data_IF_382957962457
#
_entry.id   IF_382957962457
#
_cell.length_a   1.000
_cell.length_b   1.000
_cell.length_c   1.000
_cell.angle_alpha   90.00
_cell.angle_beta   90.00
_cell.angle_gamma   90.00
#
_symmetry.space_group_name_H-M   'P 1'
#
loop_
_entity.id
_entity.type
_entity.pdbx_description
1 polymer ?
#
# COMPACT_ATOMS: atom_id res chain seq x y z
N UNK A 1 -18.40 31.74 13.17
CA UNK A 1 -18.17 31.93 11.85
C UNK A 1 -18.49 30.81 11.01
N UNK A 2 -19.41 31.17 10.57
CA UNK A 2 -19.60 30.01 9.42
C UNK A 2 -19.57 30.64 7.87
N UNK A 3 -18.62 29.34 7.40
CA UNK A 3 -17.71 29.45 6.12
C UNK A 3 -18.33 28.24 5.35
N UNK A 4 -19.44 28.08 4.43
CA UNK A 4 -19.92 28.04 3.31
C UNK A 4 -19.26 26.37 2.44
N UNK A 5 -19.78 25.48 2.85
CA UNK A 5 -19.52 24.10 2.04
C UNK A 5 -20.71 24.50 0.89
N UNK A 6 -20.11 25.16 0.22
CA UNK A 6 -20.84 24.82 -1.47
C UNK A 6 -19.66 23.94 -2.24
N UNK A 7 -20.01 23.29 -3.24
CA UNK A 7 -19.44 22.14 -4.17
C UNK A 7 -18.86 20.62 -3.40
N UNK A 8 -19.69 20.10 -4.04
CA UNK A 8 -19.41 18.41 -4.10
C UNK A 8 -20.18 17.73 -4.81
N UNK A 9 -21.37 18.13 -5.59
CA UNK A 9 -22.63 17.72 -5.82
C UNK A 9 -23.12 17.96 -7.26
N UNK A 10 -21.52 17.78 -8.48
CA UNK A 10 -22.24 17.74 -9.94
C UNK A 10 -21.09 16.66 -10.58
N UNK A 11 -20.70 15.61 -10.15
CA UNK A 11 -20.01 14.56 -10.76
C UNK A 11 -19.95 12.95 -11.09
N UNK A 12 -22.21 12.62 -10.77
CA UNK A 12 -21.89 11.06 -10.94
C UNK A 12 -23.42 10.97 -11.61
N UNK A 13 -23.55 11.96 -12.45
CA UNK A 13 -24.62 12.15 -13.79
C UNK A 13 -24.36 11.77 -15.53
N UNK A 14 -23.00 10.94 -15.88
CA UNK A 14 -22.77 11.01 -17.09
C UNK A 14 -22.07 9.59 -17.63
N UNK A 15 -22.31 8.42 -17.48
CA UNK A 15 -21.58 7.66 -18.18
C UNK A 15 -22.99 6.55 -18.48
N UNK A 16 -23.96 7.15 -19.67
CA UNK A 16 -24.65 5.82 -20.11
C UNK A 16 -24.32 6.36 -21.83
N UNK A 17 -23.69 4.60 -22.18
CA UNK A 17 -23.52 4.93 -24.08
C UNK A 17 -22.21 5.97 -25.00
N UNK A 18 -21.50 5.25 -24.74
CA UNK A 18 -20.58 5.30 -26.35
C UNK A 18 -19.53 4.17 -26.55
N UNK A 19 -20.44 3.78 -27.38
CA UNK A 19 -19.26 2.53 -28.12
C UNK A 19 -18.16 3.10 -29.02
N UNK A 20 -16.93 3.10 -28.85
CA UNK A 20 -15.92 2.78 -29.87
C UNK A 20 -14.88 2.14 -29.78
N UNK A 21 -14.89 1.39 -30.28
CA UNK A 21 -13.80 0.79 -31.25
C UNK A 21 -12.14 1.78 -30.86
N UNK A 22 -10.90 0.85 -30.35
CA UNK A 22 -10.15 1.49 -30.67
C UNK A 22 -8.70 0.85 -29.67
N UNK A 23 -9.04 -0.27 -29.42
CA UNK A 23 -7.28 -0.46 -29.05
C UNK A 23 -6.28 -0.72 -29.39
N UNK A 24 -5.45 -0.20 -28.70
CA UNK A 24 -3.74 0.09 -29.50
C UNK A 24 -3.11 -1.27 -29.18
N UNK A 25 -2.04 -1.28 -30.13
CA UNK A 25 -1.31 -2.68 -30.19
C UNK A 25 -0.42 -2.81 -28.97
N UNK A 26 -0.42 -3.99 -28.41
CA UNK A 26 0.92 -4.63 -27.79
C UNK A 26 1.69 -4.40 -28.01
N UNK A 27 2.04 -3.90 -26.37
CA UNK A 27 3.68 -3.11 -26.18
C UNK A 27 4.24 -4.47 -26.05
N UNK A 28 5.78 -4.55 -26.64
CA UNK A 28 7.00 -5.62 -26.52
C UNK A 28 7.25 -5.46 -25.71
N UNK A 29 7.94 -7.21 -25.00
CA UNK A 29 8.18 -7.56 -23.51
C UNK A 29 9.38 -6.71 -23.28
N UNK A 30 9.38 -5.66 -22.15
CA UNK A 30 11.08 -4.99 -21.93
C UNK A 30 12.35 -6.20 -20.96
N UNK A 31 13.04 -6.31 -21.80
CA UNK A 31 13.94 -7.32 -21.13
C UNK A 31 14.47 -6.93 -19.58
N UNK A 32 14.14 -6.83 -18.42
CA UNK A 32 14.75 -6.25 -17.39
C UNK A 32 16.01 -7.34 -17.02
N UNK A 33 17.04 -6.44 -17.22
CA UNK A 33 18.12 -6.78 -16.33
C UNK A 33 18.05 -6.26 -14.87
N UNK A 34 18.53 -7.56 -14.60
CA UNK A 34 18.83 -7.80 -12.78
C UNK A 34 20.10 -6.56 -12.63
N UNK A 35 19.49 -5.98 -11.86
CA UNK A 35 20.69 -4.60 -11.18
C UNK A 35 20.62 -4.95 -9.45
N UNK A 36 21.59 -6.29 -9.25
CA UNK A 36 22.07 -6.48 -7.63
C UNK A 36 23.67 -5.41 -7.82
N UNK A 37 23.09 -4.37 -7.30
CA UNK A 37 23.86 -3.19 -6.74
C UNK A 37 24.69 -3.79 -4.94
N UNK A 38 25.95 -4.16 -4.72
CA UNK A 38 26.52 -4.56 -4.37
C UNK A 38 27.44 -3.39 -3.03
N UNK A 39 26.74 -3.40 -1.91
CA UNK A 39 27.40 -2.59 -1.64
C UNK A 39 28.50 -3.32 -1.05
N UNK A 40 29.86 -2.50 -1.56
CA UNK A 40 31.08 -2.38 -1.03
C UNK A 40 31.99 -1.72 -0.52
N UNK A 41 31.75 -1.42 1.03
CA UNK A 41 32.47 0.02 1.53
C UNK A 41 33.46 -1.14 2.30
N UNK A 42 34.64 -0.58 2.03
CA UNK A 42 35.64 -0.87 3.00
C UNK A 42 36.84 0.72 3.23
N UNK A 43 37.07 1.12 4.08
CA UNK A 43 38.00 2.40 4.61
C UNK A 43 39.53 2.50 5.01
N UNK A 44 39.43 3.71 4.21
CA UNK A 44 40.59 4.30 4.60
C UNK A 44 40.86 5.91 4.06
N UNK A 45 40.34 6.71 4.95
CA UNK A 45 42.04 7.31 5.63
C UNK A 45 42.41 8.45 4.95
N UNK A 46 42.32 9.84 5.09
CA UNK A 46 42.89 11.08 5.55
C UNK A 46 43.84 11.59 4.15
N UNK A 47 43.24 12.96 3.67
CA UNK A 47 43.46 13.95 3.07
C UNK A 47 44.72 14.99 2.39
N UNK A 48 44.80 15.89 2.36
CA UNK A 48 44.87 16.72 1.29
C UNK A 48 45.50 17.17 0.09
N UNK A 49 44.63 17.55 -1.49
CA UNK A 49 45.30 18.82 -2.08
C UNK A 49 44.55 19.02 -2.96
N UNK A 50 44.50 19.91 -4.02
CA UNK A 50 43.60 21.16 -4.45
C UNK A 50 44.03 20.48 -6.35
N UNK A 51 43.13 21.48 -7.08
CA UNK A 51 43.53 21.60 -8.50
C UNK A 51 43.17 20.81 -9.52
N UNK A 52 42.87 21.24 -10.90
CA UNK A 52 41.74 21.77 -11.14
C UNK A 52 40.78 21.70 -12.29
N UNK A 53 39.77 22.21 -12.33
CA UNK A 53 38.42 21.89 -13.15
C UNK A 53 39.02 21.93 -14.91
N UNK A 54 38.95 20.74 -15.58
CA UNK A 54 39.37 20.61 -16.67
C UNK A 54 37.99 20.44 -17.82
N UNK A 55 37.58 21.00 -18.46
CA UNK A 55 36.95 21.01 -19.37
C UNK A 55 36.96 20.88 -21.15
N UNK A 56 36.89 19.74 -21.44
CA UNK A 56 37.29 19.17 -22.83
C UNK A 56 37.18 18.10 -23.43
N UNK A 57 35.28 17.99 -24.58
CA UNK A 57 35.04 17.69 -25.14
C UNK A 57 34.87 16.16 -24.93
N UNK A 58 33.75 15.70 -26.27
CA UNK A 58 33.97 15.04 -27.20
C UNK A 58 32.71 14.61 -27.76
N UNK A 59 31.99 15.36 -29.15
CA UNK A 59 30.98 14.98 -29.65
C UNK A 59 31.51 13.43 -30.05
N UNK A 60 29.94 12.83 -29.72
CA UNK A 60 29.85 10.85 -30.71
C UNK A 60 29.85 11.12 -31.69
N UNK A 61 30.80 10.73 -32.43
CA UNK A 61 30.04 10.58 -34.07
C UNK A 61 29.46 9.50 -34.39
N UNK A 62 28.60 9.52 -35.40
CA UNK A 62 27.62 8.17 -35.92
C UNK A 62 28.70 7.35 -36.28
N UNK A 63 28.84 5.95 -35.91
CA UNK A 63 29.22 4.94 -36.83
C UNK A 63 28.02 3.85 -37.18
N UNK A 64 28.15 4.29 -39.04
CA UNK A 64 27.41 3.25 -39.68
C UNK A 64 28.98 2.00 -39.83
N UNK A 65 28.76 1.37 -40.01
CA UNK A 65 30.10 0.01 -40.08
C UNK A 65 29.50 -1.37 -40.08
N UNK A 66 29.61 -2.36 -40.96
CA UNK A 66 29.93 -3.67 -40.75
C UNK A 66 28.46 -4.55 -40.74
N UNK A 67 27.64 -5.09 -41.93
CA UNK A 67 27.21 -6.76 -42.00
C UNK A 67 28.22 -7.65 -41.31
N UNK A 68 27.97 -8.04 -40.46
CA UNK A 68 29.25 -9.23 -39.75
C UNK A 68 28.28 -10.33 -40.54
N UNK A 69 29.30 -10.98 -41.32
CA UNK A 69 28.27 -12.62 -42.31
C UNK A 69 28.02 -13.82 -40.91
N UNK A 70 26.59 -14.23 -40.96
CA UNK A 70 25.91 -15.28 -40.30
C UNK A 70 26.59 -16.21 -40.51
N UNK A 71 27.75 -17.09 -39.06
CA UNK A 71 28.23 -18.35 -39.18
C UNK A 71 27.08 -19.29 -39.91
N UNK A 72 27.43 -20.42 -40.82
CA UNK A 72 26.83 -21.85 -40.83
C UNK A 72 25.84 -22.34 -39.30
N UNK A 73 24.95 -22.21 -39.58
CA UNK A 73 23.75 -22.86 -38.77
C UNK A 73 24.22 -24.59 -39.01
N UNK A 74 24.49 -25.07 -37.34
CA UNK A 74 24.71 -26.59 -37.08
C UNK A 74 23.70 -26.59 -36.43
N UNK A 75 22.95 -27.64 -37.48
CA UNK A 75 21.81 -28.31 -36.86
C UNK A 75 21.97 -29.08 -35.30
N UNK A 76 21.38 -28.44 -34.35
CA UNK A 76 21.76 -28.62 -32.73
C UNK A 76 20.17 -29.87 -33.07
N UNK A 77 20.80 -30.90 -32.47
CA UNK A 77 20.31 -32.42 -32.22
C UNK A 77 18.91 -32.08 -31.77
N UNK A 78 17.30 -32.18 -31.65
CA UNK A 78 16.46 -32.45 -31.31
C UNK A 78 16.65 -32.77 -29.81
N UNK A 79 16.65 -31.96 -28.88
CA UNK A 79 17.27 -32.24 -27.52
C UNK A 79 15.33 -32.71 -26.97
N UNK A 80 15.80 -34.01 -26.45
CA UNK A 80 14.74 -34.39 -26.14
C UNK A 80 14.06 -33.88 -24.53
N UNK A 81 12.53 -33.81 -25.29
CA UNK A 81 11.99 -33.27 -24.37
C UNK A 81 11.67 -33.54 -23.15
N UNK A 82 12.51 -32.74 -22.00
CA UNK A 82 12.52 -32.99 -20.88
C UNK A 82 11.33 -32.77 -20.17
N UNK A 83 10.74 -34.21 -20.07
CA UNK A 83 9.36 -34.31 -19.23
C UNK A 83 9.55 -34.23 -17.98
N UNK A 84 9.36 -33.31 -17.61
CA UNK A 84 9.61 -32.51 -16.48
C UNK A 84 8.15 -33.07 -16.07
N UNK A 85 8.20 -33.96 -14.79
CA UNK A 85 7.50 -34.61 -13.77
C UNK A 85 5.96 -33.49 -13.80
N UNK A 86 5.12 -33.47 -14.35
CA UNK A 86 3.98 -32.72 -14.11
C UNK A 86 3.15 -32.62 -12.65
N UNK A 87 3.93 -31.74 -11.84
CA UNK A 87 3.95 -31.36 -10.05
C UNK A 87 2.32 -31.29 -9.63
N UNK A 88 1.68 -32.37 -8.94
CA UNK A 88 0.45 -32.48 -9.06
C UNK A 88 -0.26 -31.35 -8.74
N UNK A 89 -1.62 -31.15 -9.16
CA UNK A 89 -2.37 -29.92 -8.60
C UNK A 89 -2.81 -29.60 -7.00
N UNK A 90 -2.57 -30.68 -6.67
CA UNK A 90 -3.16 -31.37 -4.74
C UNK A 90 -2.76 -29.86 -3.86
N UNK A 91 -1.34 -28.96 -4.20
CA UNK A 91 -1.18 -28.47 -3.21
C UNK A 91 -2.05 -26.95 -3.60
N UNK A 92 -1.67 -26.58 -4.25
CA UNK A 92 -2.81 -25.36 -4.97
C UNK A 92 -4.63 -25.13 -4.20
N UNK A 93 -4.90 -26.09 -3.61
CA UNK A 93 -6.11 -25.35 -2.66
C UNK A 93 -6.26 -24.98 -1.96
N UNK A 94 -5.01 -25.66 -1.02
CA UNK A 94 -4.73 -25.05 0.30
C UNK A 94 -4.73 -23.87 0.44
N UNK A 95 -4.14 -23.16 -0.56
CA UNK A 95 -3.54 -21.59 -0.58
C UNK A 95 -5.49 -20.52 -0.33
N UNK A 96 -6.22 -21.47 -1.71
CA UNK A 96 -7.72 -20.72 -1.72
C UNK A 96 -8.03 -21.15 -0.37
N UNK A 97 -8.28 -22.42 0.29
CA UNK A 97 -9.02 -22.70 1.32
C UNK A 97 -8.64 -21.18 2.96
N UNK A 98 -6.86 -21.26 2.79
CA UNK A 98 -6.98 -20.22 3.32
C UNK A 98 -7.19 -19.00 3.26
N UNK A 99 -6.99 -17.94 2.14
CA UNK A 99 -7.56 -17.19 1.88
C UNK A 99 -9.18 -16.96 2.14
N UNK A 100 -9.78 -17.70 1.96
CA UNK A 100 -11.20 -18.29 1.71
C UNK A 100 -11.79 -18.12 3.33
N UNK A 101 -11.19 -18.83 4.26
CA UNK A 101 -11.06 -18.65 5.98
C UNK A 101 -10.74 -17.35 6.76
N UNK A 102 -9.49 -16.81 5.88
CA UNK A 102 -9.42 -15.20 6.52
C UNK A 102 -10.26 -14.04 6.22
N UNK A 103 -10.83 -14.46 5.04
CA UNK A 103 -11.67 -13.39 4.02
C UNK A 103 -13.25 -14.14 3.44
N UNK A 104 -13.78 -14.23 4.54
CA UNK A 104 -15.43 -15.24 4.11
C UNK A 104 -16.30 -12.90 4.38
N UNK A 105 -17.26 -13.41 2.88
CA UNK A 105 -17.38 -14.71 2.07
C UNK A 105 -16.57 -14.60 1.12
N UNK A 106 -15.55 -14.63 0.79
CA UNK A 106 -14.36 -14.17 -0.68
C UNK A 106 -14.32 -15.45 -1.02
N UNK A 107 -14.13 -16.11 -2.16
CA UNK A 107 -14.03 -17.62 -2.95
C UNK A 107 -13.11 -17.16 -4.02
N UNK A 108 -11.63 -17.06 -3.97
CA UNK A 108 -10.63 -16.98 -4.63
C UNK A 108 -10.15 -18.62 -5.56
N UNK A 109 -9.71 -18.33 -6.19
CA UNK A 109 -9.44 -19.26 -7.06
C UNK A 109 -8.21 -20.01 -6.86
N UNK A 110 -7.84 -21.00 -6.50
CA UNK A 110 -6.75 -21.81 -6.60
C UNK A 110 -4.87 -21.92 -6.77
N UNK A 111 -5.30 -21.03 -8.43
CA UNK A 111 -4.25 -20.50 -9.18
C UNK A 111 -3.96 -19.02 -8.50
N UNK A 112 -4.93 -18.56 -8.33
CA UNK A 112 -4.71 -16.56 -7.77
C UNK A 112 -4.27 -16.68 -6.43
N UNK A 113 -4.84 -17.92 -5.36
CA UNK A 113 -4.11 -17.76 -4.23
C UNK A 113 -2.76 -18.27 -3.88
N UNK A 114 -2.61 -19.25 -4.88
CA UNK A 114 -1.06 -19.52 -4.93
C UNK A 114 0.03 -18.50 -5.39
N UNK A 115 -0.90 -17.63 -6.35
CA UNK A 115 0.33 -16.55 -6.69
C UNK A 115 0.32 -15.33 -6.32
N UNK A 116 -0.62 -14.80 -5.66
CA UNK A 116 -1.05 -13.97 -4.40
C UNK A 116 0.01 -14.58 -3.10
N UNK A 117 0.11 -15.53 -2.59
CA UNK A 117 0.71 -16.12 -1.59
C UNK A 117 2.23 -17.14 -1.51
N UNK A 118 2.96 -16.68 -3.22
CA UNK A 118 3.90 -16.66 -3.11
C UNK A 118 4.87 -16.21 -3.96
N UNK A 119 5.97 -15.49 -2.66
CA UNK A 119 6.79 -14.45 -2.56
C UNK A 119 7.85 -14.65 -3.70
N UNK A 120 8.40 -13.56 -4.59
CA UNK A 120 9.33 -13.52 -5.68
C UNK A 120 10.38 -14.08 -5.16
N UNK A 121 11.08 -14.22 -3.79
CA UNK A 121 12.40 -14.90 -3.19
C UNK A 121 12.57 -16.57 -3.23
N UNK A 122 11.02 -16.85 -3.44
CA UNK A 122 10.72 -18.56 -3.77
C UNK A 122 11.18 -18.85 -5.08
N UNK A 123 11.71 -20.48 -5.16
CA UNK A 123 12.22 -21.33 -6.13
C UNK A 123 10.96 -21.68 -7.27
N UNK A 124 9.95 -21.36 -6.58
CA UNK A 124 8.59 -21.84 -7.56
C UNK A 124 7.95 -20.53 -8.08
N UNK A 125 8.10 -18.96 -7.58
CA UNK A 125 8.00 -17.52 -8.31
C UNK A 125 8.05 -17.80 -10.10
N UNK A 126 8.62 -18.59 -10.21
CA UNK A 126 8.72 -18.72 -11.96
C UNK A 126 7.18 -19.22 -12.23
N UNK A 127 6.69 -19.87 -11.63
CA UNK A 127 5.29 -20.13 -11.83
C UNK A 127 4.17 -19.30 -11.74
N UNK A 128 4.55 -17.64 -11.43
CA UNK A 128 3.69 -16.75 -10.92
C UNK A 128 4.27 -16.37 -9.31
N UNK A 129 4.01 -15.30 -8.77
CA UNK A 129 4.55 -14.88 -7.61
C UNK A 129 3.44 -13.48 -7.70
N UNK A 130 3.61 -13.06 -6.37
CA UNK A 130 2.66 -11.68 -5.80
C UNK A 130 3.24 -10.03 -6.01
N UNK A 131 4.25 -10.45 -7.26
CA UNK A 131 4.79 -9.05 -7.14
C UNK A 131 3.80 -7.89 -7.98
N UNK A 132 2.93 -8.41 -8.99
CA UNK A 132 2.36 -7.70 -9.66
C UNK A 132 0.53 -7.28 -8.34
N UNK A 133 0.70 -8.06 -7.89
CA UNK A 133 -0.95 -8.10 -6.86
C UNK A 133 -0.22 -7.08 -5.70
N UNK A 134 1.03 -6.91 -4.85
CA UNK A 134 1.34 -6.01 -4.11
C UNK A 134 1.43 -4.91 -4.76
N UNK A 135 1.75 -4.28 -5.88
CA UNK A 135 1.84 -3.00 -6.69
C UNK A 135 0.73 -2.64 -6.83
N UNK A 136 -0.19 -3.42 -7.15
CA UNK A 136 -1.64 -2.71 -7.29
C UNK A 136 -2.21 -2.72 -5.97
N UNK A 137 -2.16 -3.30 -4.74
CA UNK A 137 -3.01 -3.01 -3.63
C UNK A 137 -2.04 -2.34 -3.04
N UNK A 138 -0.61 -1.54 -3.26
CA UNK A 138 0.11 -0.44 -2.48
C UNK A 138 -1.10 0.26 -2.86
N UNK A 139 -1.20 0.98 -4.23
CA UNK A 139 -2.09 1.96 -4.36
C UNK A 139 -3.01 1.83 -4.35
N UNK A 140 -4.20 0.89 -4.25
CA UNK A 140 -5.27 1.00 -3.48
C UNK A 140 -5.39 1.45 -2.01
N UNK A 141 -4.54 0.58 -1.30
CA UNK A 141 -4.11 1.18 0.28
C UNK A 141 -4.11 2.85 0.45
N UNK A 142 -2.89 3.16 -0.60
CA UNK A 142 -2.23 4.62 -0.56
C UNK A 142 -3.73 5.65 -0.99
N UNK A 143 -4.72 5.10 -1.82
CA UNK A 143 -5.54 6.03 -2.10
C UNK A 143 -6.89 6.04 -1.53
N UNK A 144 -7.28 4.83 -0.72
CA UNK A 144 -8.57 4.87 0.38
C UNK A 144 -7.64 5.62 1.76
N UNK A 145 -6.54 5.15 1.99
CA UNK A 145 -6.38 6.14 3.05
C UNK A 145 -6.31 7.49 2.72
N UNK A 146 -5.55 8.31 1.65
CA UNK A 146 -5.65 9.25 1.38
C UNK A 146 -7.13 9.86 1.10
N UNK A 147 -7.97 9.28 0.87
CA UNK A 147 -9.12 9.45 0.84
C UNK A 147 -10.51 9.54 2.42
N UNK A 148 -9.70 9.01 2.89
CA UNK A 148 -10.07 9.14 4.12
C UNK A 148 -9.49 10.16 5.07
N UNK A 149 -8.38 10.34 5.00
CA UNK A 149 -7.60 11.06 5.68
C UNK A 149 -8.14 12.78 4.99
N UNK A 150 -8.42 12.94 3.82
CA UNK A 150 -9.03 14.17 3.15
C UNK A 150 -10.52 14.47 3.47
N UNK A 151 -11.22 13.11 4.25
CA UNK A 151 -12.57 13.36 4.54
C UNK A 151 -12.60 13.69 6.05
N UNK A 152 -11.47 13.22 7.28
CA UNK A 152 -11.62 13.58 8.60
C UNK A 152 -10.98 14.66 8.63
N UNK A 153 -10.31 16.03 8.09
CA UNK A 153 -10.26 16.89 7.79
C UNK A 153 -9.41 17.65 8.92
N UNK A 154 -8.48 17.11 9.87
CA UNK A 154 -7.53 17.93 10.78
C UNK A 154 -6.81 18.39 10.12
N UNK A 155 -6.77 19.73 10.71
CA UNK A 155 -5.90 20.95 10.29
C UNK A 155 -4.02 20.56 10.54
N UNK A 156 -3.68 21.22 9.39
CA UNK A 156 -2.23 21.04 9.78
C UNK A 156 -1.27 20.27 9.39
N UNK A 157 -2.08 18.89 9.06
CA UNK A 157 -1.35 17.79 8.78
C UNK A 157 -0.91 17.24 7.64
N UNK A 158 0.32 16.59 7.26
CA UNK A 158 1.01 16.56 6.05
C UNK A 158 0.62 15.23 5.44
N UNK A 159 -0.47 14.80 4.87
CA UNK A 159 -1.12 13.58 4.36
C UNK A 159 0.01 12.38 3.71
N UNK A 160 1.16 13.19 3.04
CA UNK A 160 2.06 12.23 2.30
C UNK A 160 2.84 11.52 3.24
N UNK A 161 3.03 12.57 4.41
CA UNK A 161 4.03 11.66 5.58
C UNK A 161 3.50 10.66 6.15
N UNK A 162 1.95 11.44 6.52
CA UNK A 162 1.36 10.22 7.30
C UNK A 162 0.74 8.65 6.54
N UNK A 163 0.49 9.01 5.74
CA UNK A 163 0.67 7.48 4.19
C UNK A 163 1.63 6.63 4.19
N UNK A 164 2.78 7.26 4.34
CA UNK A 164 4.12 7.03 3.71
C UNK A 164 4.48 5.85 5.17
N UNK A 165 4.02 6.75 6.43
CA UNK A 165 4.49 5.82 7.80
C UNK A 165 3.31 4.85 8.24
N UNK A 166 2.11 5.25 7.69
CA UNK A 166 0.66 4.07 7.79
C UNK A 166 1.07 2.94 7.53
N UNK A 167 1.11 2.86 5.70
CA UNK A 167 1.37 2.08 4.66
C UNK A 167 2.24 0.95 4.60
N UNK A 168 3.59 2.00 5.60
CA UNK A 168 5.23 1.13 5.39
C UNK A 168 4.97 -0.36 5.80
N UNK A 169 5.48 -1.38 4.60
CA UNK A 169 5.38 -2.46 4.47
C UNK A 169 5.73 -3.09 5.63
N UNK A 170 6.60 -2.68 6.60
CA UNK A 170 6.86 -3.12 7.60
C UNK A 170 5.54 -2.97 9.02
N UNK A 171 4.87 -2.06 9.09
CA UNK A 171 4.08 -1.67 9.70
C UNK A 171 2.79 -2.54 9.05
N UNK A 172 2.28 -3.15 8.03
CA UNK A 172 1.75 -4.09 7.75
C UNK A 172 1.75 -5.58 7.97
N UNK A 173 3.20 -5.59 7.86
CA UNK A 173 3.42 -6.99 7.83
C UNK A 173 3.62 -7.44 9.72
N UNK A 174 4.13 -6.31 10.33
CA UNK A 174 3.68 -6.55 11.63
C UNK A 174 2.89 -6.56 12.58
N UNK A 175 1.89 -6.05 12.11
CA UNK A 175 0.47 -5.89 12.38
C UNK A 175 -0.60 -6.42 12.09
N UNK A 176 -0.98 -6.68 10.49
CA UNK A 176 -2.03 -7.18 9.61
C UNK A 176 -1.67 -8.60 9.71
N UNK A 177 -0.42 -8.91 9.02
CA UNK A 177 -0.45 -10.34 8.40
C UNK A 177 -0.45 -11.15 9.58
N UNK A 178 -0.18 -10.96 10.54
CA UNK A 178 -0.19 -11.97 11.96
C UNK A 178 -1.34 -12.45 12.08
N UNK A 179 -2.67 -11.21 11.99
CA UNK A 179 -3.94 -11.61 12.09
C UNK A 179 -4.94 -12.50 10.94
N UNK A 180 -4.05 -12.56 9.90
CA UNK A 180 -4.47 -13.22 8.78
C UNK A 180 -3.86 -14.68 9.09
N UNK A 181 -2.48 -14.93 9.47
CA UNK A 181 -1.99 -16.12 9.96
C UNK A 181 -1.15 -16.28 8.06
N UNK A 182 -0.34 -15.13 7.71
CA UNK A 182 0.25 -15.21 6.63
C UNK A 182 1.56 -15.80 6.55
N UNK A 183 2.30 -15.79 8.05
CA UNK A 183 3.43 -16.40 7.86
C UNK A 183 3.08 -18.46 7.92
N UNK A 184 2.05 -18.80 8.47
CA UNK A 184 1.98 -20.32 7.84
C UNK A 184 1.71 -20.70 6.57
N UNK A 185 0.91 -19.73 5.38
CA UNK A 185 0.44 -19.53 4.15
C UNK A 185 1.25 -19.53 3.16
N UNK A 186 2.67 -18.46 3.30
CA UNK A 186 3.34 -17.86 2.63
C UNK A 186 4.38 -18.57 2.02
N UNK A 187 4.56 -18.92 0.63
CA UNK A 187 6.14 -19.60 0.37
C UNK A 187 6.93 -18.41 -0.06
N UNK A 188 8.22 -18.02 0.56
CA UNK A 188 9.22 -17.33 0.30
C UNK A 188 10.37 -18.54 0.89
N UNK A 189 11.75 -17.53 0.87
CA UNK A 189 12.79 -17.87 1.30
C UNK A 189 13.58 -17.48 1.74
N UNK A 190 14.14 -17.15 3.02
CA UNK A 190 14.83 -16.16 4.28
C UNK A 190 16.01 -15.67 3.37
N UNK A 191 16.64 -14.65 3.14
CA UNK A 191 17.78 -14.24 2.60
C UNK A 191 19.35 -14.72 3.68
N UNK A 192 18.58 -15.13 5.00
CA UNK A 192 19.67 -15.29 5.95
C UNK A 192 20.60 -16.64 4.83
N UNK A 193 21.91 -16.02 5.49
CA UNK A 193 22.97 -16.87 5.25
C UNK A 193 23.26 -18.22 6.14
N UNK A 194 23.08 -18.98 5.79
CA UNK A 194 22.97 -20.66 6.59
C UNK A 194 24.18 -20.43 7.72
N UNK A 195 24.70 -19.54 8.08
CA UNK A 195 25.54 -19.19 9.05
C UNK A 195 24.53 -18.96 10.82
N UNK A 196 23.74 -18.24 10.72
CA UNK A 196 22.51 -17.99 11.86
C UNK A 196 22.00 -19.36 12.46
N UNK A 197 22.22 -20.76 11.85
CA UNK A 197 21.44 -21.92 12.47
C UNK A 197 21.64 -22.26 13.37
N UNK A 198 21.22 -22.07 14.75
CA UNK A 198 22.43 -22.34 15.95
C UNK A 198 22.56 -23.42 16.48
N UNK A 199 21.28 -24.45 15.56
CA UNK A 199 21.47 -26.48 15.55
C UNK A 199 22.61 -26.67 14.13
N UNK A 200 23.40 -26.97 14.21
CA UNK A 200 24.45 -27.33 13.08
C UNK A 200 23.89 -28.54 12.03
N UNK A 201 21.98 -29.05 12.27
CA UNK A 201 21.72 -29.23 11.18
C UNK A 201 21.57 -28.84 10.44
N UNK A 202 22.47 -29.03 8.92
CA UNK A 202 21.99 -28.24 7.53
C UNK A 202 20.86 -28.57 7.55
N UNK A 203 19.99 -27.39 7.09
CA UNK A 203 18.78 -27.53 6.75
C UNK A 203 18.84 -27.52 5.25
N UNK A 204 18.69 -28.53 5.05
CA UNK A 204 19.18 -28.86 3.51
C UNK A 204 18.15 -27.38 2.35
N UNK A 205 17.79 -27.68 1.23
CA UNK A 205 16.78 -27.32 0.46
C UNK A 205 15.36 -27.62 0.25
N UNK A 206 15.79 -28.88 1.61
CA UNK A 206 14.03 -29.41 1.31
C UNK A 206 13.12 -28.81 2.35
N UNK A 207 13.71 -27.64 3.13
CA UNK A 207 12.76 -26.52 4.14
C UNK A 207 11.34 -25.94 3.01
N UNK A 208 10.85 -26.85 2.12
CA UNK A 208 10.38 -26.07 1.26
C UNK A 208 8.67 -25.35 1.37
N UNK A 209 8.30 -25.57 2.81
CA UNK A 209 7.86 -24.77 3.46
C UNK A 209 7.71 -24.36 4.78
N UNK A 210 8.43 -23.12 4.55
CA UNK A 210 8.75 -22.21 5.92
C UNK A 210 7.80 -22.04 6.41
N UNK A 211 6.58 -21.87 6.75
CA UNK A 211 4.94 -21.44 7.34
C UNK A 211 5.40 -22.27 8.68
N UNK A 212 5.46 -23.55 8.80
CA UNK A 212 5.72 -23.63 10.36
C UNK A 212 6.86 -23.88 11.66
N UNK A 213 7.92 -23.87 10.35
CA UNK A 213 9.29 -23.54 11.19
C UNK A 213 9.53 -22.34 12.01
N UNK A 214 8.99 -21.09 10.68
CA UNK A 214 9.09 -19.81 11.26
C UNK A 214 9.03 -18.94 12.77
N UNK A 215 7.68 -19.82 12.92
CA UNK A 215 6.95 -19.79 13.82
C UNK A 215 7.42 -19.29 15.16
N UNK A 216 8.77 -19.83 15.26
CA UNK A 216 10.13 -20.52 16.82
C UNK A 216 11.12 -19.45 16.65
N UNK A 217 10.98 -18.25 15.95
CA UNK A 217 11.80 -17.38 15.64
C UNK A 217 11.45 -16.26 16.16
N UNK A 218 12.56 -15.74 17.11
CA UNK A 218 12.38 -14.81 18.21
C UNK A 218 12.37 -13.13 17.25
N UNK A 219 11.48 -12.43 17.67
CA UNK A 219 11.40 -11.35 16.88
C UNK A 219 12.09 -10.11 16.04
N UNK A 220 13.29 -10.39 17.21
CA UNK A 220 14.85 -9.76 16.22
C UNK A 220 15.34 -10.49 15.07
N UNK A 221 15.64 -11.48 15.29
CA UNK A 221 15.34 -12.67 13.91
C UNK A 221 14.72 -12.84 12.81
N UNK A 222 13.42 -12.79 12.96
CA UNK A 222 12.38 -12.52 12.19
C UNK A 222 12.41 -10.98 11.71
N UNK A 223 13.11 -9.48 11.97
CA UNK A 223 13.12 -8.54 11.77
C UNK A 223 14.67 -9.05 10.61
N UNK A 224 15.56 -9.04 11.12
CA UNK A 224 16.82 -9.07 10.43
C UNK A 224 16.79 -10.11 9.12
N UNK A 225 15.83 -11.15 9.39
CA UNK A 225 15.71 -12.25 8.17
C UNK A 225 14.29 -11.41 6.57
N UNK A 226 14.09 -10.27 7.32
CA UNK A 226 13.39 -9.42 6.15
C UNK A 226 11.41 -10.06 6.26
N UNK A 227 11.24 -10.85 7.32
CA UNK A 227 10.44 -11.15 7.32
C UNK A 227 8.63 -10.75 7.41
N UNK A 228 8.81 -9.18 8.32
CA UNK A 228 7.36 -8.67 8.00
C UNK A 228 7.79 -8.17 7.05
N UNK A 229 9.14 -7.42 6.22
CA UNK A 229 8.78 -6.81 4.56
C UNK A 229 7.94 -8.04 3.83
N UNK A 230 8.32 -9.13 3.76
CA UNK A 230 7.92 -10.26 3.27
C UNK A 230 6.67 -9.94 3.52
N UNK A 231 5.78 -10.35 4.56
CA UNK A 231 4.43 -10.24 4.59
C UNK A 231 3.62 -8.76 4.64
N UNK A 232 4.00 -7.91 5.03
CA UNK A 232 3.53 -6.59 4.40
C UNK A 232 3.53 -6.68 2.76
N UNK A 233 4.26 -7.08 1.86
CA UNK A 233 3.87 -7.41 0.64
C UNK A 233 2.91 -8.16 0.27
N UNK A 234 2.96 -9.23 0.87
CA UNK A 234 1.96 -10.86 0.71
C UNK A 234 0.46 -9.69 1.39
N UNK A 235 0.52 -8.80 2.39
CA UNK A 235 -0.70 -8.07 2.46
C UNK A 235 -1.23 -7.05 1.31
N UNK A 236 -0.24 -6.44 0.74
CA UNK A 236 -0.45 -5.37 -0.16
C UNK A 236 -1.17 -6.30 -1.76
N UNK A 237 -0.73 -7.45 -1.71
CA UNK A 237 -1.26 -8.42 -2.98
C UNK A 237 -2.23 -8.82 -2.32
N UNK A 238 -2.40 -9.37 -1.43
CA UNK A 238 -4.13 -10.03 -0.77
C UNK A 238 -4.98 -8.78 -1.35
N UNK A 239 -4.84 -7.32 -0.64
CA UNK A 239 -5.39 -6.23 -1.09
C UNK A 239 -6.08 -6.02 -2.59
N UNK A 240 -4.83 -5.78 -3.88
CA UNK A 240 -4.68 -6.21 -5.04
C UNK A 240 -5.15 -7.26 -5.76
N UNK A 241 -5.43 -8.47 -5.05
CA UNK A 241 -6.05 -9.91 -5.67
C UNK A 241 -7.69 -9.48 -5.29
N UNK A 242 -7.94 -8.81 -3.83
CA UNK A 242 -9.80 -8.70 -3.46
C UNK A 242 -10.20 -7.53 -4.73
N UNK A 243 -9.26 -6.82 -5.26
CA UNK A 243 -9.45 -5.94 -6.16
C UNK A 243 -9.63 -6.01 -7.43
N UNK A 244 -8.50 -6.95 -7.70
CA UNK A 244 -8.99 -7.26 -8.92
C UNK A 244 -10.04 -8.33 -9.10
N UNK A 245 -10.52 -9.34 -8.28
CA UNK A 245 -11.80 -10.33 -8.68
C UNK A 245 -13.36 -9.49 -8.04
N UNK A 246 -13.28 -8.57 -7.04
CA UNK A 246 -14.41 -8.12 -6.54
C UNK A 246 -14.43 -6.70 -6.62
N UNK A 247 -13.63 -6.15 -7.09
CA UNK A 247 -13.54 -4.62 -7.62
C UNK A 247 -13.27 -3.70 -6.49
N UNK A 248 -13.38 -2.42 -6.53
CA UNK A 248 -12.96 -1.11 -5.35
C UNK A 248 -14.14 -1.30 -3.90
N UNK A 249 -15.27 -1.42 -4.28
CA UNK A 249 -15.96 -1.50 -3.46
C UNK A 249 -15.62 -2.43 -2.35
N UNK A 250 -15.91 -3.54 -2.65
CA UNK A 250 -15.08 -4.60 -1.46
C UNK A 250 -13.80 -4.34 -1.27
N UNK A 251 -12.85 -4.33 -1.31
CA UNK A 251 -11.43 -3.34 -1.65
C UNK A 251 -11.65 -2.71 -0.20
N UNK A 252 -12.55 -1.57 -0.46
CA UNK A 252 -12.42 -0.16 0.01
C UNK A 252 -13.14 -0.72 1.93
N UNK A 253 -14.05 -1.39 1.54
CA UNK A 253 -14.21 -1.96 3.11
C UNK A 253 -13.44 -3.21 3.86
N UNK A 254 -13.10 -3.63 2.52
CA UNK A 254 -11.57 -4.42 3.50
C UNK A 254 -10.64 -3.89 4.22
N UNK A 255 -10.30 -2.23 3.60
CA UNK A 255 -9.25 -1.91 4.16
C UNK A 255 -10.14 -1.07 5.13
N UNK A 256 -11.16 -0.63 5.28
CA UNK A 256 -11.99 0.46 6.57
C UNK A 256 -11.89 -0.68 7.97
N UNK A 257 -12.14 -1.97 7.31
CA UNK A 257 -12.84 -3.25 8.53
C UNK A 257 -11.66 -4.51 9.12
N UNK A 258 -10.49 -4.39 8.50
CA UNK A 258 -9.91 -5.22 8.25
C UNK A 258 -8.10 -4.84 8.31
N UNK A 259 -8.15 -4.04 8.01
CA UNK A 259 -6.71 -3.36 7.75
C UNK A 259 -6.34 -2.54 8.78
N UNK A 260 -7.12 -1.12 8.60
CA UNK A 260 -7.23 0.22 9.45
C UNK A 260 -7.03 -0.14 10.54
N UNK A 261 -8.43 -0.94 11.41
CA UNK A 261 -8.02 -0.88 12.89
C UNK A 261 -6.64 -1.01 13.74
N UNK A 262 -5.72 -2.33 12.46
CA UNK A 262 -4.84 -2.84 13.03
C UNK A 262 -3.95 -1.85 13.02
N UNK A 263 -3.84 -0.43 12.65
CA UNK A 263 -2.41 -0.13 12.10
C UNK A 263 -2.64 1.57 13.28
N UNK A 264 -3.95 1.41 14.09
CA UNK A 264 -3.89 2.70 14.48
C UNK A 264 -2.73 2.93 15.76
N UNK A 265 -2.40 1.91 16.47
CA UNK A 265 -1.52 1.97 17.22
C UNK A 265 -0.91 2.95 17.63
N UNK A 266 -1.81 3.61 18.93
CA UNK A 266 -1.80 4.90 19.75
C UNK A 266 -0.54 4.88 20.61
N UNK A 267 0.05 6.62 20.41
CA UNK A 267 1.23 6.97 20.99
C UNK A 267 2.71 6.10 20.57
N UNK A 268 2.23 6.09 19.27
CA UNK A 268 3.59 5.32 18.09
C UNK A 268 3.79 5.78 16.79
N UNK A 269 5.17 6.57 16.63
CA UNK A 269 5.46 7.27 15.09
C UNK A 269 4.81 6.13 13.93
N UNK A 270 4.85 5.10 14.21
CA UNK A 270 4.42 4.17 13.28
C UNK A 270 3.20 3.81 13.53
N UNK A 271 2.13 3.89 12.02
CA UNK A 271 1.05 3.44 12.38
C UNK A 271 0.05 4.71 11.78
N UNK A 272 -1.08 4.60 11.82
CA UNK A 272 -2.12 6.14 11.96
C UNK A 272 -2.13 6.93 12.37
N UNK A 273 -1.65 8.10 12.45
CA UNK A 273 -1.70 9.12 13.44
C UNK A 273 -2.88 9.48 14.71
N UNK A 274 -2.54 9.85 15.88
CA UNK A 274 -3.80 10.09 16.60
C UNK A 274 -5.05 10.14 16.58
N UNK A 275 -4.77 11.57 15.42
CA UNK A 275 -5.71 12.42 15.39
C UNK A 275 -6.32 12.06 14.77
N UNK A 276 -6.42 10.56 14.01
CA UNK A 276 -7.77 10.37 13.23
C UNK A 276 -8.34 9.07 13.65
N UNK A 277 -7.22 8.53 14.93
CA UNK A 277 -8.54 7.30 15.61
C UNK A 277 -9.94 7.28 15.40
N UNK A 278 -10.18 8.39 16.24
CA UNK A 278 -11.43 8.46 16.38
C UNK A 278 -12.39 8.73 15.20
N UNK A 279 -12.15 8.79 13.85
CA UNK A 279 -12.65 8.91 12.77
C UNK A 279 -12.50 7.41 12.31
N UNK A 280 -11.66 7.52 12.32
CA UNK A 280 -11.22 5.47 11.76
C UNK A 280 -12.45 4.44 12.30
N UNK A 281 -12.28 5.02 13.51
CA UNK A 281 -13.04 3.43 14.38
C UNK A 281 -14.68 4.05 14.19
N UNK A 282 -15.16 5.64 13.98
CA UNK A 282 -16.16 5.68 13.14
C UNK A 282 -16.63 5.21 11.93
N UNK A 283 -15.51 5.31 11.20
CA UNK A 283 -15.84 4.26 9.10
C UNK A 283 -15.62 3.22 9.83
N UNK A 284 -14.76 2.55 10.57
CA UNK A 284 -15.34 0.86 11.49
C UNK A 284 -16.56 0.77 11.42
N UNK A 285 -17.54 1.30 12.38
CA UNK A 285 -18.54 0.85 12.52
C UNK A 285 -19.37 1.25 11.82
N UNK A 286 -19.46 2.37 10.65
CA UNK A 286 -20.64 2.83 9.52
C UNK A 286 -20.26 1.83 8.25
N UNK A 287 -18.96 1.06 8.63
CA UNK A 287 -19.06 -0.11 7.37
C UNK A 287 -19.19 -1.53 7.99
N UNK A 288 -20.15 -1.31 9.24
CA UNK A 288 -20.51 -2.73 9.87
C UNK A 288 -19.69 -3.65 10.91
N UNK A 289 -18.59 -2.60 10.93
CA UNK A 289 -17.71 -3.22 11.84
C UNK A 289 -16.39 -3.99 11.62
N UNK A 290 -15.33 -4.79 11.91
CA UNK A 290 -14.62 -5.53 12.26
C UNK A 290 -14.41 -6.88 11.40
N UNK A 291 -15.95 -7.54 11.91
CA UNK A 291 -16.63 -8.47 10.82
C UNK A 291 -17.44 -8.45 10.19
N UNK A 292 -17.49 -7.64 9.47
CA UNK A 292 -18.66 -6.97 8.84
C UNK A 292 -18.45 -7.76 6.92
N UNK A 293 -19.88 -8.56 6.45
CA UNK A 293 -19.66 -8.77 5.65
C UNK A 293 -19.72 -8.46 4.25
N UNK A 294 -18.31 -8.62 3.60
CA UNK A 294 -17.20 -8.23 2.49
C UNK A 294 -18.01 -7.76 1.07
N UNK A 295 -19.48 -8.43 0.55
CA UNK A 295 -19.65 -8.40 0.04
C UNK A 295 -21.26 -7.35 0.22
N UNK A 296 -21.42 -7.44 1.52
CA UNK A 296 -22.72 -6.54 1.63
C UNK A 296 -22.70 -5.25 1.49
N UNK A 297 -23.23 -4.60 0.52
CA UNK A 297 -23.47 -3.36 -0.33
C UNK A 297 -23.27 -2.59 1.33
N UNK A 298 -23.32 -1.63 1.64
CA UNK A 298 -23.30 -0.43 2.17
C UNK A 298 -24.68 -0.40 2.09
N UNK A 299 -25.03 -0.17 3.52
CA UNK A 299 -26.72 0.46 3.53
C UNK A 299 -26.51 1.41 2.65
N UNK A 300 -27.69 1.62 1.72
CA UNK A 300 -27.76 3.07 1.23
C UNK A 300 -28.56 3.87 2.60
N UNK A 301 -27.06 4.00 3.25
CA UNK A 301 -27.78 5.42 3.98
C UNK A 301 -28.63 6.44 2.96
N UNK A 302 -30.27 5.97 3.49
CA UNK A 302 -31.36 6.86 3.23
C UNK A 302 -30.85 8.50 3.68
N UNK A 303 -30.53 9.18 2.99
CA UNK A 303 -29.37 10.04 3.77
C UNK A 303 -30.66 10.99 4.19
N UNK A 304 -31.30 10.33 5.13
CA UNK A 304 -31.79 11.57 5.94
C UNK A 304 -30.55 12.16 6.65
N UNK A 305 -30.52 13.05 5.71
CA UNK A 305 -29.42 14.58 6.15
C UNK A 305 -30.74 14.74 6.90
N UNK A 306 -30.63 14.69 8.20
CA UNK A 306 -30.67 15.36 9.67
C UNK A 306 -30.46 16.63 8.95
N UNK A 307 -31.59 17.66 8.23
CA UNK A 307 -31.31 19.03 8.58
C UNK A 307 -31.21 18.75 10.16
N UNK A 308 -30.29 18.74 10.70
CA UNK A 308 -30.43 19.61 12.02
C UNK A 308 -30.72 20.70 12.00
N UNK A 309 -31.80 21.22 11.72
CA UNK A 309 -31.95 22.66 11.64
C UNK A 309 -32.25 23.45 12.76
N UNK A 310 -30.88 24.13 12.52
CA UNK A 310 -30.57 25.29 12.92
C UNK A 310 -32.00 26.16 12.71
N UNK A 311 -32.58 26.21 13.67
CA UNK A 311 -33.77 27.01 14.13
C UNK A 311 -32.59 27.98 14.64
N UNK A 312 -32.39 28.97 13.32
CA UNK A 312 -32.30 30.56 13.00
C UNK A 312 -34.12 30.80 13.75
N UNK A 313 -33.81 31.06 15.01
CA UNK A 313 -34.49 32.02 15.69
C UNK A 313 -34.53 33.35 14.70
N UNK A 314 -35.43 33.16 13.62
CA UNK A 314 -35.28 34.81 13.36
C UNK A 314 -36.09 35.63 14.76
N UNK A 315 -34.79 36.27 14.94
CA UNK A 315 -35.50 37.63 15.94
C UNK A 315 -35.15 38.63 15.14
N UNK A 316 -36.66 38.70 14.24
CA UNK A 316 -36.84 39.86 13.68
C UNK A 316 -37.99 40.98 14.77
N UNK A 317 -37.19 41.56 15.65
CA UNK A 317 -38.08 42.90 15.64
C UNK A 317 -36.87 44.36 15.71
N UNK A 318 -37.11 44.87 14.70
CA UNK A 318 -36.97 46.02 13.75
C UNK A 318 -37.64 46.58 14.75
N UNK A 319 -37.21 47.82 15.97
CA UNK A 319 -37.45 48.53 16.26
C UNK A 319 -36.29 49.87 15.53
N UNK A 320 -37.34 50.87 14.79
CA UNK A 320 -36.47 52.09 14.47
C UNK A 320 -36.94 53.19 15.16
N UNK A 321 -35.98 53.41 16.33
CA UNK A 321 -36.25 54.90 17.28
C UNK A 321 -35.02 55.51 16.66
N UNK A 322 -35.90 56.90 16.21
CA UNK A 322 -35.09 58.38 15.99
C UNK A 322 -34.41 58.35 17.38
N UNK A 323 -33.52 59.61 17.77
CA UNK A 323 -33.21 60.24 18.31
C UNK A 323 -31.69 61.01 18.14
N UNK A 324 -32.00 62.07 18.19
CA UNK A 324 -30.29 62.93 18.28
C UNK A 324 -29.59 63.05 19.63
N UNK A 325 -29.08 63.17 19.35
CA UNK A 325 -28.38 64.03 20.55
C UNK A 325 -26.58 63.87 20.67
N UNK A 326 -26.25 65.29 20.53
CA UNK A 326 -24.63 65.53 20.51
C UNK A 326 -23.98 65.28 21.79
N UNK A 327 -22.92 65.00 22.06
CA UNK A 327 -22.06 65.51 22.69
C UNK A 327 -20.18 65.17 23.26
N UNK A 328 -19.52 66.44 22.58
CA UNK A 328 -18.29 66.56 22.69
C UNK A 328 -17.57 65.90 23.48
N UNK A 329 -16.09 65.73 23.74
CA UNK A 329 -15.44 66.19 24.60
C UNK A 329 -14.52 65.06 25.51
N UNK A 330 -13.03 65.03 24.72
CA UNK A 330 -11.67 65.48 25.45
C UNK A 330 -10.87 64.47 25.99
N UNK A 331 -9.75 63.82 25.38
CA UNK A 331 -8.19 63.87 25.81
C UNK A 331 -8.15 63.08 27.36
N UNK A 332 -7.14 62.31 27.02
CA UNK A 332 -6.10 62.44 28.06
C UNK A 332 -5.05 61.66 27.53
N UNK A 333 -3.61 61.90 27.69
CA UNK A 333 -3.04 61.37 27.50
C UNK A 333 -2.44 61.25 29.37
N UNK A 334 -1.90 59.76 29.24
CA UNK A 334 -0.73 59.84 30.08
C UNK A 334 0.32 58.57 30.06
N UNK A 335 1.93 59.36 29.93
CA UNK A 335 2.83 58.32 29.86
C UNK A 335 3.07 58.38 31.54
N UNK A 336 3.16 56.42 32.25
CA UNK A 336 4.23 56.19 33.20
C UNK A 336 5.73 55.41 32.56
N UNK A 337 6.85 56.24 33.27
CA UNK A 337 7.83 55.60 33.10
C UNK A 337 8.30 55.78 35.10
N UNK A 338 9.33 54.86 34.98
CA UNK A 338 9.86 54.26 36.26
C UNK A 338 9.61 53.19 36.55
N UNK A 339 10.45 51.99 37.03
CA UNK A 339 11.88 52.14 38.01
C UNK A 339 12.33 50.84 37.34
#
# INVERSE_FOLDING_TARGET
>A
MSRSLRTLDSSIRALRSSSSHGAPTRTTPVSRRYINSSLRSRPTEKRPASIPISASGATRLSHSGAALETPPHQALEPRSADTRPSRKPADSTRYAEHLNGILAPLTFSPEMARRVLTHGSHPNAIDGHNGRFSFIGRRILEAYLLLFLHSAQPEGHDYAAIASSTLNTYTLGENVAPLWNLGRALRWVPTVSQKFTPTGRHAGPAAVDAGEGVTRWGPEILKSVGMYKVHGEAVQAVVGAVYHQYGGSVANRLFHTRILPNILLPGRPQGLHDAFHADALNMLHRMGGPESNLLEALPRETVMWRDDGHNIEESETVEYGDENAATQTSSRLATNSSI
#
